data_IF_600371216388
#
_entry.id   IF_600371216388
#
_cell.length_a   1.000
_cell.length_b   1.000
_cell.length_c   1.000
_cell.angle_alpha   90.00
_cell.angle_beta   90.00
_cell.angle_gamma   90.00
#
_symmetry.space_group_name_H-M   'P 1'
#
loop_
_entity.id
_entity.type
_entity.pdbx_description
1 polymer ?
#
# COMPACT_ATOMS: atom_id res chain seq x y z
N UNK A 1 2.31 12.05 13.00
CA UNK A 1 2.10 10.81 12.86
C UNK A 1 2.11 10.03 12.12
N UNK A 2 3.38 8.97 11.80
CA UNK A 2 3.19 7.76 11.09
C UNK A 2 2.25 6.84 11.24
N UNK A 3 2.74 5.93 10.77
CA UNK A 3 2.23 3.98 11.16
C UNK A 3 3.23 3.90 12.18
N UNK A 4 3.53 3.19 13.21
CA UNK A 4 4.27 2.14 13.60
C UNK A 4 4.78 1.20 13.03
N UNK A 5 5.95 1.14 13.51
CA UNK A 5 6.31 -0.39 12.66
C UNK A 5 6.23 -1.51 13.12
N UNK A 6 5.13 -1.59 14.47
CA UNK A 6 4.30 -2.96 15.60
C UNK A 6 3.35 -3.18 14.67
N UNK A 7 2.98 -2.32 14.07
CA UNK A 7 1.29 -2.31 13.31
C UNK A 7 1.70 -2.71 12.14
N UNK A 8 2.43 -2.07 10.99
CA UNK A 8 2.97 -2.24 9.74
C UNK A 8 2.50 -3.31 8.98
N UNK A 9 3.06 -4.52 9.71
CA UNK A 9 2.40 -5.80 9.00
C UNK A 9 0.64 -6.00 9.03
N UNK A 10 0.12 -5.31 9.95
CA UNK A 10 -1.40 -5.48 9.93
C UNK A 10 -1.70 -4.79 9.31
N UNK A 11 -1.43 -3.69 9.15
CA UNK A 11 -2.83 -2.48 8.43
C UNK A 11 -3.00 -2.92 6.91
N UNK A 12 -2.13 -3.77 6.27
CA UNK A 12 -2.69 -4.36 5.36
C UNK A 12 -3.79 -5.38 4.92
N UNK A 13 -4.16 -5.81 6.34
CA UNK A 13 -4.78 -7.06 6.48
C UNK A 13 -6.51 -6.29 6.19
N UNK A 14 -7.37 -7.06 5.79
CA UNK A 14 -8.85 -7.17 5.85
C UNK A 14 -9.20 -6.36 7.22
N UNK A 15 -10.10 -5.35 7.58
CA UNK A 15 -10.66 -4.61 8.54
C UNK A 15 -9.66 -4.08 9.97
N UNK A 16 -8.57 -4.13 9.55
CA UNK A 16 -7.48 -3.30 10.63
C UNK A 16 -7.35 -2.05 10.45
N UNK A 17 -8.33 -1.54 11.31
CA UNK A 17 -8.37 -0.33 11.39
C UNK A 17 -7.94 0.71 13.05
N UNK A 18 -6.78 1.62 12.75
CA UNK A 18 -6.67 2.48 14.21
C UNK A 18 -7.60 3.34 14.93
N UNK A 19 -8.65 3.46 13.57
CA UNK A 19 -9.23 4.80 13.63
C UNK A 19 -11.01 4.29 14.51
N UNK A 20 -11.49 4.96 14.86
CA UNK A 20 -12.96 4.15 15.53
C UNK A 20 -14.11 4.48 14.16
N UNK A 21 -14.07 4.85 13.10
CA UNK A 21 -14.86 5.29 12.20
C UNK A 21 -14.41 4.71 10.96
N UNK A 22 -14.87 3.41 10.40
CA UNK A 22 -14.13 3.25 8.80
C UNK A 22 -14.26 2.03 8.90
N UNK A 23 -14.34 0.53 7.73
CA UNK A 23 -13.77 -0.73 8.05
C UNK A 23 -12.66 -0.95 7.67
N UNK A 24 -11.50 -0.30 7.63
CA UNK A 24 -10.35 -0.57 7.65
C UNK A 24 -9.70 -0.99 6.27
N UNK A 25 -10.57 -1.16 5.36
CA UNK A 25 -10.83 -2.13 3.97
C UNK A 25 -9.94 -1.27 2.82
N UNK A 26 -9.63 0.22 2.78
CA UNK A 26 -8.90 0.98 2.00
C UNK A 26 -7.41 0.59 1.54
N UNK A 27 -6.58 0.05 2.49
CA UNK A 27 -5.25 0.12 2.13
C UNK A 27 -5.38 -1.77 1.51
N UNK A 28 -6.50 -2.71 2.42
CA UNK A 28 -6.73 -3.98 2.02
C UNK A 28 -6.23 -3.92 0.20
N UNK A 29 -7.85 -3.06 0.05
CA UNK A 29 -8.24 -3.22 -1.83
C UNK A 29 -6.89 -2.82 -2.36
N UNK A 30 -6.55 -1.48 -2.14
CA UNK A 30 -5.33 -1.09 -3.06
C UNK A 30 -4.22 -1.88 -2.81
N UNK A 31 -3.61 -2.64 -2.30
CA UNK A 31 -2.96 -3.47 -2.17
C UNK A 31 -2.91 -5.00 -3.00
N UNK A 32 -4.42 -5.10 -2.95
CA UNK A 32 -5.30 -6.27 -3.96
C UNK A 32 -5.41 -5.83 -5.43
N UNK A 33 -5.66 -4.49 -5.22
CA UNK A 33 -5.79 -4.20 -6.99
C UNK A 33 -3.94 -4.01 -7.40
N UNK A 34 -3.02 -3.24 -6.80
CA UNK A 34 -2.11 -3.22 -7.33
C UNK A 34 -1.07 -4.72 -7.85
N UNK A 35 -1.68 -5.83 -6.50
CA UNK A 35 -1.12 -6.55 -6.68
C UNK A 35 -1.69 -7.84 -8.02
N UNK A 36 -2.85 -7.17 -8.05
CA UNK A 36 -3.50 -7.60 -9.86
C UNK A 36 -3.04 -7.27 -10.83
N UNK A 37 -2.39 -6.46 -10.94
CA UNK A 37 -1.91 -5.50 -11.71
C UNK A 37 -0.21 -5.82 -11.99
N UNK A 38 -0.16 -6.73 -11.54
CA UNK A 38 1.36 -7.17 -11.16
C UNK A 38 2.10 -6.68 -10.75
N UNK A 39 1.90 -5.46 -10.08
CA UNK A 39 2.60 -4.79 -8.90
C UNK A 39 2.98 -4.83 -7.45
N UNK A 40 3.53 -4.12 -6.97
CA UNK A 40 3.67 -4.24 -5.23
C UNK A 40 3.67 -3.08 -4.36
N UNK A 41 3.16 -2.89 -3.26
CA UNK A 41 3.11 -1.90 -2.23
C UNK A 41 3.82 -2.04 -0.97
N UNK A 42 4.44 -1.23 -0.64
CA UNK A 42 5.42 -1.11 0.54
C UNK A 42 5.32 0.06 1.36
N UNK A 43 5.49 -0.12 2.62
CA UNK A 43 5.28 1.28 3.52
C UNK A 43 6.70 1.09 4.93
N UNK A 44 7.51 2.24 4.90
CA UNK A 44 8.48 2.86 5.38
C UNK A 44 7.82 3.84 6.27
N UNK A 45 8.78 3.69 7.64
CA UNK A 45 8.82 5.09 8.15
C UNK A 45 9.55 6.18 7.70
N UNK A 46 8.89 7.73 7.07
CA UNK A 46 9.63 8.85 6.76
C UNK A 46 10.47 9.51 7.64
N UNK A 47 11.61 10.04 7.51
CA UNK A 47 12.64 10.39 8.49
C UNK A 47 11.81 11.76 9.10
N UNK A 48 11.25 12.21 8.27
CA UNK A 48 10.89 13.71 8.99
C UNK A 48 9.51 13.52 9.54
N UNK A 49 9.42 12.37 9.70
CA UNK A 49 7.92 11.79 9.99
C UNK A 49 6.98 11.45 9.29
N UNK A 50 5.86 10.45 9.59
CA UNK A 50 4.92 10.07 9.08
C UNK A 50 5.00 8.93 8.36
N UNK A 51 4.38 8.69 7.35
CA UNK A 51 4.60 6.91 6.50
C UNK A 51 4.81 7.59 4.88
N UNK A 52 5.73 7.13 4.57
CA UNK A 52 6.31 6.46 2.96
C UNK A 52 5.40 5.35 2.78
N UNK A 53 4.42 5.44 1.40
CA UNK A 53 3.89 4.57 1.11
C UNK A 53 4.48 4.44 -0.84
N UNK A 54 5.76 3.41 -0.93
CA UNK A 54 5.97 3.07 -2.29
C UNK A 54 4.99 1.74 -2.91
N UNK A 55 4.81 2.04 -4.38
CA UNK A 55 3.68 1.78 -5.34
C UNK A 55 4.67 1.35 -6.50
N UNK A 56 5.10 0.27 -6.73
CA UNK A 56 5.39 -0.18 -8.14
C UNK A 56 4.46 -1.37 -9.08
N UNK A 57 4.44 -0.49 -10.49
CA UNK A 57 3.66 -1.12 -11.17
C UNK A 57 4.60 -1.74 -12.35
N UNK A 58 4.36 -2.76 -13.08
CA UNK A 58 4.85 -2.84 -14.51
C UNK A 58 4.57 -1.98 -15.21
N UNK A 59 5.94 -1.57 -16.09
CA UNK A 59 5.73 -0.45 -17.25
C UNK A 59 5.09 -1.53 -18.43
N UNK A 60 3.89 -1.15 -18.73
CA UNK A 60 3.37 -1.18 -20.00
C UNK A 60 4.68 -1.01 -21.38
N UNK A 61 5.43 -2.09 -21.82
CA UNK A 61 5.50 -1.38 -23.43
C UNK A 61 4.90 -1.93 -24.14
N UNK A 62 4.20 -0.74 -24.16
CA UNK A 62 3.53 -0.33 -25.62
C UNK A 62 4.81 -1.32 -26.66
N UNK A 63 4.59 -2.11 -27.50
CA UNK A 63 5.08 -3.12 -28.39
C UNK A 63 5.69 -1.77 -29.87
N UNK A 64 7.11 -2.04 -30.01
CA UNK A 64 7.47 -1.31 -30.98
C UNK A 64 6.78 -1.40 -31.59
N UNK A 65 5.48 -1.51 -32.33
CA UNK A 65 5.56 -2.21 -33.98
C UNK A 65 6.42 -1.48 -34.76
N UNK A 66 7.17 -2.48 -35.08
CA UNK A 66 8.14 -2.53 -36.53
C UNK A 66 7.55 -3.11 -37.67
#
# INVERSE_FOLDING_TARGET
AGVPLAIAEQIGKPFFTTKGKGFGLGLFLSKASVTRAGGSVKLYSHEEGGTLTELRLPRETRGEEA
#
